data_IF_112554293538
#
_entry.id   IF_112554293538
#
_cell.length_a   1.000
_cell.length_b   1.000
_cell.length_c   1.000
_cell.angle_alpha   90.00
_cell.angle_beta   90.00
_cell.angle_gamma   90.00
#
_symmetry.space_group_name_H-M   'P 1'
#
loop_
_entity.id
_entity.type
_entity.pdbx_description
1 polymer ?
#
# COMPACT_ATOMS: atom_id res chain seq x y z
N UNK A 1 -8.08 9.34 36.21
CA UNK A 1 -9.12 8.96 34.83
C UNK A 1 -8.53 9.84 34.02
N UNK A 2 -8.06 9.31 32.87
CA UNK A 2 -7.29 9.96 31.70
C UNK A 2 -9.13 10.26 30.72
N UNK A 3 -9.29 11.20 30.37
CA UNK A 3 -10.17 11.88 29.44
C UNK A 3 -10.11 11.37 28.13
N UNK A 4 -10.03 10.17 27.54
CA UNK A 4 -10.42 10.43 26.02
C UNK A 4 -11.31 10.79 25.68
N UNK A 5 -10.92 12.20 24.04
CA UNK A 5 -11.38 12.34 23.59
C UNK A 5 -12.12 11.65 22.95
N UNK A 6 -13.99 11.39 23.21
CA UNK A 6 -14.43 10.59 22.21
C UNK A 6 -15.28 11.20 21.39
N UNK A 7 -14.95 11.89 20.38
CA UNK A 7 -14.96 12.97 19.21
C UNK A 7 -15.54 11.79 18.42
N UNK A 8 -16.96 11.70 17.72
CA UNK A 8 -17.17 10.83 16.57
C UNK A 8 -16.35 11.17 15.54
N UNK A 9 -15.46 10.16 15.36
CA UNK A 9 -14.41 9.78 14.37
C UNK A 9 -15.11 9.54 13.34
N UNK A 10 -15.67 10.58 12.11
CA UNK A 10 -16.22 10.19 11.11
C UNK A 10 -15.64 8.72 10.56
N UNK A 11 -16.36 8.15 10.21
CA UNK A 11 -16.35 6.09 9.75
C UNK A 11 -15.55 6.42 8.77
N UNK A 12 -15.74 7.16 7.56
CA UNK A 12 -14.73 7.00 6.54
C UNK A 12 -13.22 7.50 7.12
N UNK A 13 -13.21 8.79 7.91
CA UNK A 13 -11.70 9.19 8.24
C UNK A 13 -11.17 8.01 9.08
N UNK A 14 -11.67 7.39 9.57
CA UNK A 14 -11.38 5.66 10.43
C UNK A 14 -10.74 5.24 9.45
N UNK A 15 -11.95 4.73 8.51
CA UNK A 15 -11.36 3.79 7.35
C UNK A 15 -9.70 4.05 6.55
N UNK A 16 -9.95 5.54 6.32
CA UNK A 16 -9.13 6.33 5.68
C UNK A 16 -7.79 5.91 6.23
N UNK A 17 -7.36 6.39 7.86
CA UNK A 17 -6.69 6.10 8.83
C UNK A 17 -5.82 4.80 8.88
N UNK A 18 -7.33 3.60 8.88
CA UNK A 18 -6.57 2.70 9.15
C UNK A 18 -5.92 2.10 7.72
N UNK A 19 -6.60 2.88 6.84
CA UNK A 19 -5.80 2.10 4.79
C UNK A 19 -4.37 2.86 4.66
N UNK A 20 -4.53 4.23 5.26
CA UNK A 20 -3.04 4.69 5.18
C UNK A 20 -1.85 3.93 6.09
N UNK A 21 -2.04 3.27 7.04
CA UNK A 21 -1.42 3.05 8.20
C UNK A 21 -0.78 1.28 7.51
N UNK A 22 -1.91 0.29 7.04
CA UNK A 22 -1.96 -0.89 6.38
C UNK A 22 -0.88 -0.42 5.36
N UNK A 23 -0.95 0.51 4.63
CA UNK A 23 -0.72 0.90 3.06
C UNK A 23 1.01 1.25 3.67
N UNK A 24 1.40 1.80 4.75
CA UNK A 24 2.67 2.38 5.20
C UNK A 24 3.83 0.47 5.44
N UNK A 25 2.79 -0.17 5.63
CA UNK A 25 3.91 -1.81 5.74
C UNK A 25 3.88 -2.34 4.54
N UNK A 26 5.04 -3.18 4.25
CA UNK A 26 4.81 -3.83 3.30
C UNK A 26 4.27 -4.81 2.70
N UNK A 27 3.74 -5.23 3.41
CA UNK A 27 2.03 -6.59 3.12
C UNK A 27 1.03 -5.43 2.34
N UNK A 28 0.29 -4.20 3.42
CA UNK A 28 0.00 -3.09 2.20
C UNK A 28 0.08 -2.97 0.94
N UNK A 29 1.71 -2.19 1.44
CA UNK A 29 1.97 -1.69 -0.21
C UNK A 29 1.55 -2.95 -1.19
N UNK A 30 2.16 -4.49 -0.86
CA UNK A 30 1.95 -5.04 -1.86
C UNK A 30 0.20 -5.56 -2.38
N UNK A 31 -0.16 -5.48 -1.47
CA UNK A 31 -1.90 -5.99 -1.24
C UNK A 31 -2.55 -4.49 -2.30
N UNK A 32 -1.81 -3.47 -2.17
CA UNK A 32 -2.53 -2.09 -3.07
C UNK A 32 -1.88 -2.53 -4.71
N UNK A 33 -0.44 -3.06 -4.48
CA UNK A 33 0.04 -3.52 -6.09
C UNK A 33 -0.95 -4.62 -6.64
N UNK A 34 -1.25 -5.91 -6.03
CA UNK A 34 -2.36 -6.59 -6.45
C UNK A 34 -3.34 -6.04 -7.14
N UNK A 35 -3.74 -5.10 -6.51
CA UNK A 35 -5.17 -4.65 -6.45
C UNK A 35 -5.42 -4.01 -7.47
N UNK A 36 -4.58 -3.18 -8.40
CA UNK A 36 -3.89 -2.67 -9.00
C UNK A 36 -3.63 -3.06 -10.37
N UNK A 37 -2.92 -4.38 -9.80
CA UNK A 37 -2.83 -4.96 -11.23
C UNK A 37 -3.39 -5.92 -11.49
N UNK A 38 -3.85 -6.70 -10.65
CA UNK A 38 -5.52 -7.19 -11.33
C UNK A 38 -6.72 -6.39 -11.96
N UNK A 39 -6.36 -5.23 -11.85
CA UNK A 39 -7.65 -3.82 -11.97
C UNK A 39 -7.04 -3.39 -14.14
N UNK A 40 -5.58 -3.91 -14.14
CA UNK A 40 -5.10 -4.00 -15.25
C UNK A 40 -4.85 -5.36 -16.00
N UNK A 41 -5.57 -6.31 -15.23
CA UNK A 41 -5.89 -7.90 -15.96
C UNK A 41 -4.91 -8.74 -15.78
N UNK A 42 -3.86 -8.31 -14.78
CA UNK A 42 -2.89 -9.52 -13.95
C UNK A 42 -1.87 -10.14 -14.71
N UNK A 43 -1.96 -9.05 -15.81
CA UNK A 43 -0.52 -9.93 -16.94
C UNK A 43 0.73 -8.73 -16.96
N UNK A 44 1.66 -10.19 -16.49
CA UNK A 44 3.05 -9.55 -16.26
C UNK A 44 3.41 -8.20 -16.95
N UNK A 45 3.11 -7.89 -18.01
CA UNK A 45 3.07 -6.40 -18.76
C UNK A 45 2.98 -5.16 -18.64
N UNK A 46 1.66 -5.27 -17.45
CA UNK A 46 1.07 -3.97 -16.46
C UNK A 46 1.94 -3.93 -14.91
N UNK A 47 2.73 -5.40 -14.72
CA UNK A 47 3.08 -4.83 -13.47
C UNK A 47 3.98 -3.97 -13.34
N UNK A 48 4.79 -3.45 -14.46
CA UNK A 48 5.47 -1.83 -14.10
C UNK A 48 4.21 -0.98 -14.32
N UNK A 49 3.27 -0.78 -14.83
CA UNK A 49 2.08 0.09 -14.79
C UNK A 49 1.05 0.31 -13.21
N UNK A 50 1.17 -0.93 -12.74
CA UNK A 50 0.81 -1.13 -11.32
C UNK A 50 1.20 -1.11 -10.26
N UNK A 51 2.88 -0.88 -10.41
CA UNK A 51 3.73 -0.43 -9.16
C UNK A 51 3.60 0.73 -9.62
N UNK A 52 3.83 1.80 -10.73
CA UNK A 52 3.52 3.19 -10.69
C UNK A 52 2.76 3.79 -10.30
N UNK A 53 1.80 3.36 -10.38
CA UNK A 53 -0.08 3.62 -10.04
C UNK A 53 -0.04 3.54 -8.60
N UNK A 54 0.82 2.65 -7.87
CA UNK A 54 0.57 2.46 -6.84
C UNK A 54 1.77 3.32 -6.04
N UNK A 55 2.87 3.22 -6.53
CA UNK A 55 4.04 4.45 -5.72
C UNK A 55 3.10 5.97 -5.97
N UNK A 56 2.54 6.35 -6.96
CA UNK A 56 1.70 7.68 -7.17
C UNK A 56 0.66 7.79 -6.15
N UNK A 57 -0.18 6.81 -5.63
CA UNK A 57 -1.12 7.00 -4.49
C UNK A 57 -0.45 7.14 -3.03
N UNK A 58 0.98 6.20 -3.41
CA UNK A 58 1.52 6.07 -1.48
C UNK A 58 2.30 7.57 -1.60
N UNK A 59 2.30 8.43 -2.47
CA UNK A 59 3.01 9.63 -2.67
C UNK A 59 2.30 10.40 -1.86
N UNK A 60 1.03 10.52 -2.99
CA UNK A 60 -0.33 11.22 -2.69
C UNK A 60 -0.89 11.04 -1.57
N UNK A 61 -1.11 9.95 -1.05
CA UNK A 61 -1.60 10.02 0.43
C UNK A 61 -0.73 9.93 1.60
N UNK A 62 0.62 9.95 1.75
CA UNK A 62 1.71 9.64 2.53
C UNK A 62 2.39 10.98 2.46
N UNK A 63 2.32 11.79 1.13
CA UNK A 63 3.55 13.12 1.38
C UNK A 63 5.12 12.91 1.41
N UNK A 64 5.32 11.58 1.18
CA UNK A 64 6.93 10.89 1.83
C UNK A 64 7.90 10.33 0.62
N UNK A 65 7.23 10.72 -0.66
CA UNK A 65 8.25 10.30 -1.61
C UNK A 65 7.77 8.55 -2.19
N UNK A 66 9.19 8.03 -2.54
CA UNK A 66 8.64 6.43 -3.30
C UNK A 66 8.73 5.81 -1.75
N UNK A 67 8.33 4.45 -1.76
CA UNK A 67 8.50 3.88 -0.61
C UNK A 67 9.53 3.01 -0.92
N UNK A 68 9.54 2.73 -1.96
CA UNK A 68 11.22 1.59 -2.49
C UNK A 68 11.86 2.69 -2.91
N UNK A 69 13.02 2.17 -3.17
CA UNK A 69 14.29 3.01 -3.76
C UNK A 69 14.32 2.73 -5.32
N UNK A 70 13.75 1.74 -6.07
CA UNK A 70 13.47 1.48 -7.25
C UNK A 70 12.25 -0.34 -7.45
N UNK A 71 12.13 -0.39 -8.43
CA UNK A 71 11.16 -1.70 -8.97
C UNK A 71 11.58 -3.17 -8.74
N UNK A 72 13.15 -3.12 -8.48
CA UNK A 72 13.79 -4.30 -8.01
C UNK A 72 13.49 -4.35 -6.50
N UNK A 73 13.74 -3.48 -5.84
CA UNK A 73 13.66 -3.39 -4.36
C UNK A 73 12.33 -4.04 -3.84
N UNK A 74 11.46 -3.22 -4.78
CA UNK A 74 10.08 -4.00 -4.89
C UNK A 74 9.88 -5.47 -4.98
N UNK A 75 10.21 -5.78 -6.27
CA UNK A 75 9.74 -6.96 -6.52
C UNK A 75 10.62 -8.25 -5.72
N UNK A 76 11.62 -7.86 -4.89
CA UNK A 76 12.71 -8.85 -4.05
C UNK A 76 11.73 -8.74 -2.59
N UNK A 77 11.24 -7.61 -2.28
CA UNK A 77 10.28 -7.79 -1.03
C UNK A 77 9.01 -8.13 -1.32
N UNK A 78 8.61 -8.71 -2.33
CA UNK A 78 7.56 -9.43 -2.53
C UNK A 78 7.65 -10.12 -2.60
N UNK A 79 8.67 -10.96 -3.52
CA UNK A 79 9.04 -12.18 -3.42
C UNK A 79 9.62 -12.90 -2.29
N UNK A 80 10.36 -12.11 -1.28
CA UNK A 80 10.00 -12.80 0.42
C UNK A 80 8.68 -12.92 0.93
N UNK A 81 7.93 -11.64 0.68
CA UNK A 81 6.52 -12.03 1.54
C UNK A 81 6.08 -13.26 1.07
N UNK A 82 5.93 -13.75 0.23
CA UNK A 82 5.49 -15.02 -0.63
C UNK A 82 5.87 -15.93 0.17
N UNK A 83 7.55 -16.19 0.16
CA UNK A 83 8.36 -17.28 0.61
C UNK A 83 8.23 -17.21 1.61
N UNK A 84 7.95 -16.29 2.84
CA UNK A 84 7.43 -16.60 4.46
C UNK A 84 6.35 -17.32 4.35
N UNK A 85 4.96 -16.49 3.93
CA UNK A 85 3.86 -17.13 4.05
C UNK A 85 3.52 -18.76 3.13
N UNK A 86 4.48 -19.25 2.49
CA UNK A 86 4.47 -20.70 2.52
C UNK A 86 4.84 -21.24 3.11
#
# INVERSE_FOLDING_TARGET
MICIPILPLDTTARELVDFCLSFQTVAGFIQVFEEKWQQLGGEKQYMGAAYESTEQLYTSLLNRGRRFKDREVFYSARSRHYSQES
#
